data_IF_822454252716
#
_entry.id   IF_822454252716
#
_cell.length_a   1.000
_cell.length_b   1.000
_cell.length_c   1.000
_cell.angle_alpha   90.00
_cell.angle_beta   90.00
_cell.angle_gamma   90.00
#
_symmetry.space_group_name_H-M   'P 1'
#
loop_
_entity.id
_entity.type
_entity.pdbx_description
1 polymer ?
#
# COMPACT_ATOMS: atom_id res chain seq x y z
N UNK A 1 -46.28 7.72 36.18
CA UNK A 1 -45.48 8.54 36.36
C UNK A 1 -44.03 7.73 36.12
N UNK A 2 -43.81 6.67 35.11
CA UNK A 2 -43.37 5.46 34.88
C UNK A 2 -42.57 5.30 33.28
N UNK A 3 -42.81 6.13 32.27
CA UNK A 3 -42.54 6.12 30.99
C UNK A 3 -41.19 6.54 30.61
N UNK A 4 -41.28 7.82 31.57
CA UNK A 4 -40.09 8.58 30.87
C UNK A 4 -38.88 8.37 31.21
N UNK A 5 -38.57 7.11 32.69
CA UNK A 5 -37.14 6.24 32.56
C UNK A 5 -36.86 5.25 31.32
N UNK A 6 -37.40 4.80 30.66
CA UNK A 6 -37.57 3.91 29.61
C UNK A 6 -36.77 4.79 28.22
N UNK A 7 -37.00 5.63 28.12
CA UNK A 7 -36.76 6.21 26.63
C UNK A 7 -35.57 6.84 26.97
N UNK A 8 -34.70 6.99 27.82
CA UNK A 8 -33.74 7.96 27.79
C UNK A 8 -32.28 6.40 28.36
N UNK A 9 -32.94 5.21 28.49
CA UNK A 9 -32.62 4.19 28.37
C UNK A 9 -31.59 4.04 27.10
N UNK A 10 -33.17 3.54 26.78
CA UNK A 10 -33.50 2.59 25.01
C UNK A 10 -32.19 3.85 24.28
N UNK A 11 -32.48 5.14 24.25
CA UNK A 11 -31.29 6.46 23.66
C UNK A 11 -29.63 6.31 24.20
N UNK A 12 -29.52 5.73 25.14
CA UNK A 12 -28.17 5.67 25.54
C UNK A 12 -27.63 4.49 24.94
N UNK A 13 -28.39 3.66 24.86
CA UNK A 13 -28.10 1.72 24.39
C UNK A 13 -28.03 2.27 22.79
N UNK A 14 -28.47 3.01 22.20
CA UNK A 14 -28.69 2.77 20.94
C UNK A 14 -27.89 3.90 19.88
N UNK A 15 -27.11 4.86 21.45
CA UNK A 15 -26.05 5.77 21.09
C UNK A 15 -24.15 4.89 21.33
N UNK A 16 -24.92 3.76 22.29
CA UNK A 16 -23.59 2.90 22.47
C UNK A 16 -23.28 1.84 21.33
N UNK A 17 -24.34 1.40 20.89
CA UNK A 17 -24.69 0.14 19.79
C UNK A 17 -24.42 1.41 18.08
N UNK A 18 -24.48 2.30 18.22
CA UNK A 18 -23.97 3.32 16.74
C UNK A 18 -22.41 3.28 17.25
N UNK A 19 -21.44 3.83 17.91
CA UNK A 19 -20.38 4.00 18.01
C UNK A 19 -19.24 3.01 17.45
N UNK A 20 -20.03 1.98 16.85
CA UNK A 20 -18.89 0.94 16.31
C UNK A 20 -19.14 0.66 15.14
N UNK A 21 -20.26 1.70 14.74
CA UNK A 21 -20.16 1.56 12.94
C UNK A 21 -19.11 2.87 12.56
N UNK A 22 -19.01 3.84 13.70
CA UNK A 22 -17.99 5.39 13.26
C UNK A 22 -16.69 4.52 13.37
N UNK A 23 -16.36 3.36 13.52
CA UNK A 23 -14.93 3.23 13.65
C UNK A 23 -14.82 2.41 13.21
N UNK A 24 -14.60 2.87 11.36
CA UNK A 24 -14.19 2.35 9.97
C UNK A 24 -12.46 1.63 10.70
N UNK A 25 -12.41 0.79 10.23
CA UNK A 25 -10.68 0.12 10.00
C UNK A 25 -9.82 1.35 9.60
N UNK A 26 -9.85 2.09 10.71
CA UNK A 26 -8.60 2.70 9.18
C UNK A 26 -7.48 2.19 9.03
N UNK A 27 -6.92 2.52 8.11
CA UNK A 27 -5.44 1.76 7.98
C UNK A 27 -4.20 3.08 8.08
N UNK A 28 -3.18 2.13 8.43
CA UNK A 28 -1.89 3.11 8.76
C UNK A 28 -0.85 2.20 8.01
N UNK A 29 0.21 3.03 7.57
CA UNK A 29 1.28 2.70 7.57
C UNK A 29 2.48 2.35 8.30
N UNK A 30 3.33 1.41 8.90
CA UNK A 30 4.02 1.76 9.97
C UNK A 30 5.71 1.01 9.89
N UNK A 31 6.69 1.76 10.13
CA UNK A 31 7.95 0.36 9.81
C UNK A 31 7.36 -1.21 10.61
N UNK A 32 8.51 -1.41 10.24
CA UNK A 32 7.85 -3.42 9.87
C UNK A 32 9.78 -3.78 9.70
N UNK A 33 9.99 -5.13 10.20
CA UNK A 33 10.76 -5.68 10.28
C UNK A 33 10.98 -6.78 9.42
N UNK A 34 9.98 -7.36 8.51
CA UNK A 34 9.67 -8.45 7.54
C UNK A 34 10.98 -8.56 6.69
N UNK A 35 11.91 -9.51 6.64
CA UNK A 35 12.58 -9.53 6.09
C UNK A 35 12.55 -9.81 4.33
N UNK A 36 13.58 -9.44 3.53
CA UNK A 36 13.13 -9.80 2.25
C UNK A 36 13.22 -11.06 1.60
N UNK A 37 12.58 -11.36 0.84
CA UNK A 37 12.22 -13.01 0.43
C UNK A 37 12.84 -13.26 -1.57
N UNK A 38 13.71 -13.42 -1.74
CA UNK A 38 14.26 -13.41 -2.88
C UNK A 38 13.93 -14.29 -3.67
N UNK A 39 12.93 -13.73 -4.58
CA UNK A 39 12.18 -15.31 -5.62
C UNK A 39 13.02 -14.43 -7.05
N UNK A 40 13.90 -14.42 -7.20
CA UNK A 40 15.00 -13.90 -8.39
C UNK A 40 14.96 -15.39 -8.96
N UNK A 41 15.00 -16.48 -8.34
CA UNK A 41 15.55 -17.61 -8.92
C UNK A 41 14.66 -18.73 -9.12
N UNK A 42 13.48 -18.44 -8.08
CA UNK A 42 12.18 -19.06 -7.98
C UNK A 42 10.91 -19.17 -8.32
N UNK A 43 10.58 -17.37 -8.13
CA UNK A 43 10.04 -16.63 -8.61
C UNK A 43 8.79 -17.16 -10.46
N UNK A 44 7.78 -16.80 -10.91
CA UNK A 44 7.53 -17.04 -12.16
C UNK A 44 7.43 -15.52 -12.49
N UNK A 45 8.24 -15.69 -14.01
CA UNK A 45 8.38 -14.04 -14.57
C UNK A 45 7.18 -13.90 -15.03
N UNK A 46 6.75 -12.65 -14.71
CA UNK A 46 5.54 -12.05 -15.78
C UNK A 46 6.03 -11.63 -17.35
N UNK A 47 7.25 -12.06 -17.93
CA UNK A 47 7.68 -12.11 -19.10
C UNK A 47 8.68 -11.03 -19.47
N UNK A 48 8.72 -10.73 -20.86
CA UNK A 48 9.45 -9.24 -20.72
C UNK A 48 9.26 -8.48 -20.72
N UNK A 49 9.97 -7.64 -19.88
CA UNK A 49 9.52 -6.28 -19.42
C UNK A 49 10.51 -4.68 -20.04
N UNK A 50 9.78 -4.22 -20.19
CA UNK A 50 9.98 -2.30 -20.89
C UNK A 50 10.01 -1.48 -19.63
N UNK A 51 10.14 -0.11 -20.02
CA UNK A 51 9.60 0.75 -19.70
C UNK A 51 7.94 0.85 -20.53
N UNK A 52 7.22 1.11 -19.21
CA UNK A 52 5.74 1.29 -18.93
C UNK A 52 5.02 0.11 -19.31
N UNK A 53 5.98 -0.75 -18.94
CA UNK A 53 5.02 -2.53 -19.43
C UNK A 53 4.53 -2.82 -18.17
N UNK A 54 3.33 -3.21 -18.42
CA UNK A 54 2.60 -4.18 -17.91
C UNK A 54 1.59 -5.23 -17.86
N UNK A 55 1.87 -6.04 -17.18
CA UNK A 55 1.14 -7.45 -17.27
C UNK A 55 0.10 -7.45 -16.28
N UNK A 56 -0.66 -8.79 -16.59
CA UNK A 56 -1.95 -8.52 -15.22
C UNK A 56 -1.91 -10.37 -15.41
N UNK A 57 -2.23 -10.83 -13.84
CA UNK A 57 -2.20 -12.02 -13.22
C UNK A 57 -3.39 -12.09 -13.17
N UNK A 58 -4.34 -13.10 -13.55
CA UNK A 58 -5.56 -13.58 -13.54
C UNK A 58 -5.65 -14.06 -11.82
N UNK A 59 -7.44 -13.69 -11.73
CA UNK A 59 -7.62 -14.14 -10.23
C UNK A 59 -7.06 -15.98 -10.15
N UNK A 60 -7.31 -16.43 -11.57
CA UNK A 60 -7.40 -17.88 -10.86
C UNK A 60 -5.89 -17.94 -11.40
N UNK A 61 -4.98 -17.38 -11.47
CA UNK A 61 -3.54 -18.05 -11.45
C UNK A 61 -3.39 -17.99 -10.30
N UNK A 62 -3.79 -16.73 -9.48
CA UNK A 62 -3.29 -16.40 -8.46
C UNK A 62 -4.21 -17.41 -7.11
N UNK A 63 -5.41 -18.35 -7.33
CA UNK A 63 -6.12 -18.67 -6.67
C UNK A 63 -5.00 -20.52 -7.13
N UNK A 64 -4.70 -20.70 -8.21
CA UNK A 64 -4.27 -21.78 -8.56
C UNK A 64 -2.92 -21.81 -8.04
N UNK A 65 -2.04 -20.43 -7.48
CA UNK A 65 -1.12 -20.91 -7.20
C UNK A 65 -0.91 -21.05 -5.28
N UNK A 66 -2.67 -20.69 -4.61
CA UNK A 66 -2.99 -20.90 -3.45
C UNK A 66 -2.83 -19.41 -2.53
N UNK A 67 -3.01 -18.50 -3.02
CA UNK A 67 -3.32 -17.51 -2.85
C UNK A 67 -4.84 -16.77 -2.95
N UNK A 68 -5.23 -17.03 -1.30
CA UNK A 68 -6.75 -16.94 -1.02
C UNK A 68 -7.47 -15.08 -0.42
N UNK A 69 -6.48 -14.17 -1.15
CA UNK A 69 -6.86 -12.92 -0.72
C UNK A 69 -6.86 -12.74 1.20
N UNK A 70 -7.20 -11.76 1.17
CA UNK A 70 -7.37 -11.04 2.71
C UNK A 70 -8.22 -10.01 2.71
N UNK A 71 -8.49 -9.20 3.69
CA UNK A 71 -9.19 -8.10 3.82
C UNK A 71 -9.28 -6.89 2.91
N UNK A 72 -7.98 -6.57 2.20
CA UNK A 72 -7.71 -5.46 1.59
C UNK A 72 -8.20 -5.97 0.25
N UNK A 73 -7.23 -7.47 -0.83
CA UNK A 73 -7.44 -8.05 -1.72
C UNK A 73 -8.21 -8.95 -1.43
N UNK A 74 -9.54 -9.24 -2.41
CA UNK A 74 -10.17 -10.48 -2.24
C UNK A 74 -9.41 -11.66 -2.73
N UNK A 75 -9.73 -12.89 -2.72
CA UNK A 75 -9.30 -13.75 -3.02
C UNK A 75 -10.01 -13.80 -4.64
N UNK A 76 -9.02 -14.79 -5.71
CA UNK A 76 -9.57 -15.12 -7.07
C UNK A 76 -9.92 -13.36 -7.15
N UNK A 77 -8.85 -12.21 -7.28
CA UNK A 77 -9.35 -11.11 -7.68
C UNK A 77 -8.04 -11.04 -9.02
N UNK A 78 -8.53 -10.51 -9.79
CA UNK A 78 -7.31 -10.41 -11.17
C UNK A 78 -6.15 -8.94 -10.13
N UNK A 79 -4.92 -9.00 -10.58
CA UNK A 79 -4.27 -7.78 -10.49
C UNK A 79 -3.16 -7.55 -11.67
N UNK A 80 -2.63 -5.84 -12.04
CA UNK A 80 -2.44 -5.60 -13.33
C UNK A 80 -1.05 -4.90 -11.95
N UNK A 81 0.05 -5.63 -12.60
CA UNK A 81 1.60 -5.01 -12.22
C UNK A 81 2.22 -4.57 -13.52
N UNK A 82 2.71 -2.94 -13.01
CA UNK A 82 3.52 -2.17 -13.76
C UNK A 82 4.87 -2.21 -13.24
N UNK A 83 6.03 -1.77 -14.41
CA UNK A 83 7.04 -1.70 -13.96
C UNK A 83 7.95 -0.89 -13.36
N UNK A 84 6.61 0.04 -13.27
CA UNK A 84 6.87 1.66 -12.46
C UNK A 84 6.69 1.23 -11.20
N UNK A 85 6.60 -0.02 -10.39
CA UNK A 85 6.11 -0.27 -8.98
C UNK A 85 5.01 0.19 -8.43
N UNK A 86 3.65 0.05 -9.49
CA UNK A 86 2.71 0.32 -9.28
C UNK A 86 1.78 -1.07 -9.12
N UNK A 87 0.73 -1.43 -8.53
CA UNK A 87 -0.32 -2.49 -8.99
C UNK A 87 -1.91 -2.31 -8.56
N UNK A 88 -2.38 -2.13 -9.55
CA UNK A 88 -3.68 -2.42 -9.72
C UNK A 88 -4.40 -3.95 -9.18
N UNK A 89 -5.37 -3.58 -8.60
CA UNK A 89 -6.09 -4.75 -7.83
C UNK A 89 -7.53 -4.45 -8.80
N UNK A 90 -8.25 -5.27 -9.69
CA UNK A 90 -9.08 -5.53 -10.51
C UNK A 90 -10.43 -5.99 -9.44
N UNK A 91 -11.33 -5.79 -9.67
CA UNK A 91 -12.81 -6.18 -9.20
C UNK A 91 -13.27 -7.70 -9.11
N UNK A 92 -12.43 -8.24 -9.98
CA UNK A 92 -13.10 -9.94 -10.11
C UNK A 92 -11.75 -10.66 -10.67
N UNK A 93 -12.38 -12.04 -10.84
CA UNK A 93 -11.13 -13.27 -11.24
C UNK A 93 -11.13 -13.04 -12.47
N UNK A 94 -11.97 -12.30 -13.44
CA UNK A 94 -11.39 -12.19 -14.95
C UNK A 94 -11.20 -10.81 -15.51
N UNK A 95 -11.36 -9.77 -14.53
CA UNK A 95 -10.98 -8.22 -14.84
C UNK A 95 -10.03 -7.99 -15.73
N UNK A 96 -10.52 -7.79 -17.02
CA UNK A 96 -9.60 -7.31 -17.88
C UNK A 96 -9.01 -5.72 -17.86
N UNK A 97 -9.37 -5.00 -16.93
CA UNK A 97 -9.02 -3.90 -16.76
C UNK A 97 -9.04 -2.81 -18.15
N UNK A 98 -10.87 -2.79 -18.54
CA UNK A 98 -10.96 -2.45 -19.69
C UNK A 98 -11.09 -1.09 -19.74
N UNK A 99 -11.24 0.05 -18.18
CA UNK A 99 -11.51 1.07 -17.81
C UNK A 99 -10.57 1.40 -16.75
N UNK A 100 -9.34 1.02 -16.82
CA UNK A 100 -7.80 1.26 -16.26
C UNK A 100 -7.10 0.61 -17.59
N UNK A 101 -6.61 1.81 -18.25
CA UNK A 101 -5.69 1.09 -19.32
C UNK A 101 -4.31 1.23 -18.90
N UNK A 102 -4.56 1.52 -17.84
CA UNK A 102 -2.33 1.83 -17.40
C UNK A 102 -2.29 1.85 -15.77
N UNK A 103 -1.76 1.46 -15.42
CA UNK A 103 -1.05 1.41 -13.88
C UNK A 103 -0.06 2.84 -13.54
N UNK A 104 0.30 2.98 -15.09
CA UNK A 104 0.55 4.78 -14.67
C UNK A 104 2.18 5.17 -14.73
N UNK A 105 3.10 6.02 -15.08
CA UNK A 105 4.73 5.75 -14.98
C UNK A 105 4.83 6.81 -14.09
N UNK A 106 3.91 8.05 -13.74
CA UNK A 106 4.30 9.22 -12.82
C UNK A 106 3.47 9.28 -11.70
N UNK A 107 4.00 9.45 -10.33
CA UNK A 107 3.09 10.11 -9.26
C UNK A 107 3.07 11.42 -9.79
N UNK A 108 2.22 12.28 -10.15
CA UNK A 108 1.85 13.40 -10.52
C UNK A 108 0.70 13.80 -9.51
N UNK A 109 0.76 13.21 -8.10
CA UNK A 109 -0.32 13.84 -7.42
C UNK A 109 -0.24 13.04 -6.26
N UNK A 110 -0.28 13.70 -5.48
CA UNK A 110 -0.39 13.08 -3.57
C UNK A 110 -1.35 11.71 -3.65
N UNK A 111 -1.30 10.81 -3.38
CA UNK A 111 -2.02 9.50 -3.41
C UNK A 111 -3.37 9.80 -2.46
N UNK A 112 -3.54 9.92 -1.60
CA UNK A 112 -4.89 10.25 -0.72
C UNK A 112 -5.66 11.26 -1.90
N UNK A 113 -5.03 12.19 -2.59
CA UNK A 113 -6.07 13.23 -3.65
C UNK A 113 -5.79 13.00 -4.53
N UNK A 114 -5.45 11.51 -5.39
CA UNK A 114 -5.54 10.84 -6.36
C UNK A 114 -6.44 10.69 -6.81
N UNK A 115 -7.12 11.14 -7.79
CA UNK A 115 -8.38 10.56 -8.88
C UNK A 115 -8.35 9.40 -9.30
N UNK A 116 -9.31 8.88 -9.97
CA UNK A 116 -9.18 7.42 -10.50
C UNK A 116 -9.10 7.92 -11.74
N UNK A 117 -8.18 7.92 -13.10
CA UNK A 117 -7.96 8.17 -14.25
C UNK A 117 -7.47 7.40 -15.39
N UNK A 118 -7.77 7.67 -16.18
CA UNK A 118 -7.28 6.74 -17.65
C UNK A 118 -6.02 7.18 -18.26
N UNK A 119 -5.57 8.31 -18.07
CA UNK A 119 -4.69 9.12 -18.90
C UNK A 119 -3.15 8.47 -18.89
N UNK A 120 -2.66 8.13 -19.73
CA UNK A 120 -1.32 7.71 -19.83
C UNK A 120 -0.04 7.78 -18.80
N UNK A 121 -0.24 8.98 -19.14
CA UNK A 121 0.97 9.26 -17.67
C UNK A 121 0.68 9.53 -16.10
N UNK A 122 -0.36 9.67 -16.06
CA UNK A 122 -0.75 9.95 -14.24
C UNK A 122 -2.15 8.38 -14.06
N UNK A 123 -1.93 7.48 -14.81
CA UNK A 123 -2.87 6.11 -14.99
C UNK A 123 -2.62 5.56 -13.91
N UNK A 124 -3.95 5.24 -13.24
CA UNK A 124 -4.22 5.03 -11.89
C UNK A 124 -5.92 4.44 -11.47
N UNK A 125 -5.75 3.22 -12.48
CA UNK A 125 -7.00 2.72 -11.74
C UNK A 125 -8.53 2.86 -12.50
N UNK A 126 -8.15 4.28 -13.46
CA UNK A 126 -9.35 4.47 -14.62
C UNK A 126 -10.55 4.53 -13.76
N UNK A 127 -12.09 4.83 -15.10
CA UNK A 127 -13.00 5.50 -14.78
C UNK A 127 -13.84 3.70 -13.63
N UNK A 128 -13.21 3.23 -12.61
CA UNK A 128 -14.56 2.46 -12.06
C UNK A 128 -13.30 2.37 -10.75
N UNK A 129 -14.19 1.98 -9.17
CA UNK A 129 -13.59 2.09 -8.13
C UNK A 129 -12.92 0.77 -8.31
N UNK A 130 -11.55 1.06 -8.25
CA UNK A 130 -10.00 -0.24 -8.14
C UNK A 130 -9.70 0.21 -6.93
N UNK A 131 -8.70 -0.60 -6.64
CA UNK A 131 -7.98 -0.32 -5.54
C UNK A 131 -6.33 -0.47 -6.53
N UNK A 132 -5.16 -0.02 -5.48
CA UNK A 132 -3.78 0.57 -5.93
C UNK A 132 -2.78 0.52 -4.83
N UNK A 133 -1.99 0.01 -5.03
CA UNK A 133 -0.55 -0.57 -4.44
C UNK A 133 0.39 0.28 -5.32
N UNK A 134 1.25 0.70 -4.45
CA UNK A 134 2.57 1.47 -4.26
C UNK A 134 3.37 1.09 -3.86
N UNK A 135 4.15 -0.04 -4.53
CA UNK A 135 5.54 -0.46 -3.18
C UNK A 135 6.75 0.26 -3.49
N UNK A 136 6.67 1.09 -4.33
CA UNK A 136 7.99 2.20 -4.84
C UNK A 136 7.70 2.79 -6.55
N UNK A 137 5.82 3.61 -6.28
CA UNK A 137 5.20 4.08 -8.01
C UNK A 137 6.27 5.38 -7.95
N UNK A 138 7.08 5.11 -9.16
CA UNK A 138 7.84 5.84 -9.93
C UNK A 138 8.30 5.47 -11.44
N UNK A 139 8.98 6.60 -12.09
CA UNK A 139 9.09 6.20 -13.74
C UNK A 139 10.21 5.32 -13.48
N UNK A 140 10.00 4.28 -13.43
CA UNK A 140 11.18 3.24 -13.61
C UNK A 140 11.41 2.39 -14.81
N UNK A 141 12.59 1.94 -14.98
CA UNK A 141 12.95 1.88 -16.48
C UNK A 141 14.03 -0.07 -15.99
N UNK A 142 13.50 -1.33 -16.77
CA UNK A 142 14.04 -2.04 -16.34
C UNK A 142 16.06 -2.34 -16.63
N UNK A 143 16.76 -2.35 -15.84
CA UNK A 143 17.89 -2.55 -16.15
C UNK A 143 18.37 -3.72 -17.30
N UNK A 144 18.96 -3.08 -18.49
CA UNK A 144 19.37 -4.15 -19.54
C UNK A 144 20.07 -5.11 -18.96
N UNK A 145 19.39 -6.37 -19.42
CA UNK A 145 19.72 -7.56 -19.44
C UNK A 145 19.69 -8.48 -17.89
N UNK A 146 19.57 -7.52 -17.08
CA UNK A 146 19.02 -8.25 -15.73
C UNK A 146 18.08 -7.49 -14.70
N UNK A 147 17.17 -6.34 -15.90
CA UNK A 147 15.70 -6.13 -14.52
C UNK A 147 14.68 -7.19 -15.02
N UNK A 148 13.89 -7.67 -13.59
CA UNK A 148 12.85 -8.17 -14.02
C UNK A 148 12.19 -7.98 -12.72
N UNK A 149 11.02 -8.73 -13.63
CA UNK A 149 9.53 -8.87 -12.38
C UNK A 149 8.84 -10.12 -12.21
N UNK A 150 9.53 -10.63 -10.83
CA UNK A 150 8.45 -11.91 -10.88
C UNK A 150 8.05 -12.47 -10.14
N UNK A 151 6.82 -13.14 -9.66
CA UNK A 151 5.70 -13.24 -8.50
C UNK A 151 5.66 -14.72 -7.71
N UNK A 152 5.09 -14.96 -6.67
CA UNK A 152 5.39 -16.42 -6.42
C UNK A 152 4.05 -16.41 -5.48
N UNK A 153 3.58 -17.80 -4.59
CA UNK A 153 2.48 -17.76 -3.76
C UNK A 153 3.72 -18.19 -2.88
N UNK A 154 4.38 -18.03 -1.24
CA UNK A 154 4.51 -18.57 -0.32
C UNK A 154 3.79 -18.84 0.60
N UNK A 155 3.74 -19.96 1.44
CA UNK A 155 2.72 -20.18 2.52
C UNK A 155 1.27 -19.30 2.38
N UNK A 156 0.58 -18.85 1.02
CA UNK A 156 -0.18 -18.47 0.88
C UNK A 156 -0.36 -16.42 0.84
N UNK A 157 0.86 -16.61 0.98
CA UNK A 157 1.15 -14.63 0.74
C UNK A 157 1.88 -14.81 -0.94
N UNK A 158 1.07 -13.70 -1.25
CA UNK A 158 1.41 -13.46 -2.75
C UNK A 158 2.31 -12.58 -2.88
N UNK A 159 3.67 -12.37 -2.65
CA UNK A 159 5.12 -12.11 -3.56
C UNK A 159 5.18 -11.64 -4.72
N UNK A 160 5.26 -10.48 -5.27
CA UNK A 160 5.86 -9.45 -6.09
C UNK A 160 7.01 -8.58 -5.94
N UNK A 161 8.60 -9.19 -6.65
CA UNK A 161 9.68 -8.79 -6.67
C UNK A 161 9.57 -7.91 -7.99
N UNK A 162 10.32 -6.79 -7.68
CA UNK A 162 11.20 -5.76 -8.90
C UNK A 162 12.60 -6.34 -8.57
N UNK A 163 13.48 -6.88 -9.62
CA UNK A 163 14.98 -6.93 -9.15
C UNK A 163 15.29 -5.70 -10.27
N UNK A 164 16.69 -5.30 -9.92
CA UNK A 164 17.29 -4.29 -10.61
C UNK A 164 16.49 -3.57 -11.37
N UNK A 165 15.64 -2.97 -10.94
CA UNK A 165 14.97 -1.67 -11.53
C UNK A 165 15.94 -0.43 -11.71
N UNK A 166 16.22 0.80 -12.79
CA UNK A 166 16.83 1.64 -12.36
C UNK A 166 15.88 2.60 -12.64
N UNK A 167 16.03 3.92 -12.86
CA UNK A 167 15.14 5.13 -12.41
C UNK A 167 15.39 5.50 -14.53
N UNK A 168 14.00 5.79 -14.47
CA UNK A 168 14.19 6.40 -16.26
C UNK A 168 15.19 7.39 -16.91
N UNK A 169 15.11 8.64 -16.06
CA UNK A 169 15.83 9.51 -15.75
C UNK A 169 17.00 9.90 -15.89
N UNK A 170 17.43 8.73 -15.24
CA UNK A 170 19.13 8.80 -14.52
C UNK A 170 19.28 6.99 -14.76
N UNK A 171 19.21 6.74 -15.73
CA UNK A 171 19.85 4.93 -16.09
C UNK A 171 20.93 5.26 -15.71
N UNK A 172 21.95 4.01 -15.64
CA UNK A 172 23.18 3.57 -15.16
C UNK A 172 23.80 4.24 -13.93
N UNK A 173 22.88 4.93 -13.06
CA UNK A 173 23.49 5.58 -12.05
C UNK A 173 23.26 4.52 -10.94
N UNK A 174 22.39 3.41 -10.98
CA UNK A 174 22.22 2.12 -9.43
C UNK A 174 21.33 2.12 -9.58
N UNK A 175 20.55 0.68 -9.38
CA UNK A 175 19.15 -0.01 -9.40
C UNK A 175 18.44 -0.46 -7.64
N UNK A 176 17.59 -0.40 -7.59
CA UNK A 176 16.47 -0.96 -6.70
C UNK A 176 16.11 -2.57 -7.03
N UNK A 177 15.87 -3.10 -5.98
CA UNK A 177 15.43 -4.39 -5.57
C UNK A 177 14.54 -4.59 -4.47
N UNK A 178 13.53 -4.61 -4.78
CA UNK A 178 11.89 -4.82 -3.84
C UNK A 178 11.10 -5.34 -4.46
N UNK A 179 9.84 -5.92 -3.44
CA UNK A 179 8.31 -6.00 -3.32
C UNK A 179 7.99 -5.84 -1.95
N UNK A 180 6.43 -6.54 -2.58
CA UNK A 180 5.29 -5.94 -2.49
C UNK A 180 5.20 -7.70 -1.51
N UNK A 181 4.61 -7.77 -0.31
CA UNK A 181 4.14 -9.32 0.39
C UNK A 181 2.62 -8.92 0.47
N UNK A 182 1.77 -9.40 -0.03
CA UNK A 182 0.50 -9.45 -0.14
C UNK A 182 -0.05 -10.61 0.95
N UNK A 183 -0.34 -10.68 2.50
CA UNK A 183 -0.47 -11.59 3.34
C UNK A 183 -1.85 -12.06 3.47
N UNK A 184 -1.86 -13.23 3.27
CA UNK A 184 -2.83 -14.33 2.68
C UNK A 184 -3.37 -14.74 4.23
N UNK A 185 -5.03 -14.54 3.80
CA UNK A 185 -5.67 -15.11 5.47
C UNK A 185 -5.84 -13.75 6.43
N UNK A 186 -5.91 -12.49 6.31
CA UNK A 186 -6.22 -11.38 7.06
C UNK A 186 -6.52 -10.94 7.37
N UNK A 187 -7.76 -10.74 8.42
CA UNK A 187 -8.77 -9.63 8.54
C UNK A 187 -8.46 -8.62 8.95
N UNK A 188 -9.49 -7.54 8.59
CA UNK A 188 -9.57 -6.77 9.15
C UNK A 188 -9.80 -7.06 10.98
N UNK A 189 -9.21 -5.98 11.49
CA UNK A 189 -9.21 -6.20 13.36
C UNK A 189 -8.49 -6.89 13.53
N UNK A 190 -7.70 -7.70 12.88
CA UNK A 190 -6.80 -8.75 13.52
C UNK A 190 -5.31 -8.09 13.73
N UNK A 191 -4.68 -6.67 13.70
CA UNK A 191 -3.79 -5.90 14.20
C UNK A 191 -2.47 -7.00 13.50
N UNK A 192 -2.65 -7.71 12.44
CA UNK A 192 -1.59 -7.95 11.58
C UNK A 192 -1.56 -7.58 10.20
N UNK A 193 -0.78 -7.60 9.94
CA UNK A 193 0.20 -6.56 8.02
C UNK A 193 -1.07 -7.15 7.00
N UNK A 194 -1.90 -6.23 6.14
CA UNK A 194 -2.03 -6.48 5.40
C UNK A 194 -1.19 -6.93 3.60
N UNK A 195 -0.51 -5.89 4.15
CA UNK A 195 0.38 -5.72 2.88
C UNK A 195 1.93 -5.19 3.00
N UNK A 196 3.55 -6.00 3.39
CA UNK A 196 4.32 -5.62 3.54
C UNK A 196 4.91 -4.51 2.33
N UNK A 197 5.88 -3.68 2.24
CA UNK A 197 6.65 -3.03 1.41
C UNK A 197 8.21 -3.40 2.02
N UNK A 198 9.13 -4.33 1.10
CA UNK A 198 10.42 -4.59 1.15
C UNK A 198 11.14 -4.53 0.59
N UNK A 199 12.06 -3.46 1.31
CA UNK A 199 13.29 -3.56 0.23
C UNK A 199 14.82 -4.44 0.33
N UNK A 200 15.44 -4.36 -0.75
CA UNK A 200 16.61 -5.74 -0.56
C UNK A 200 17.96 -4.72 -0.64
N UNK A 201 17.73 -3.33 -1.38
CA UNK A 201 19.00 -2.54 -1.00
C UNK A 201 18.48 -1.26 -1.30
N UNK A 202 19.62 -0.36 -1.44
CA UNK A 202 19.54 1.22 -1.00
C UNK A 202 18.54 1.43 -2.32
N UNK A 203 17.61 2.24 -2.23
CA UNK A 203 16.63 3.15 -3.24
C UNK A 203 17.77 3.81 -3.89
N UNK A 204 18.17 3.38 -5.76
CA UNK A 204 19.36 4.38 -6.46
C UNK A 204 20.64 4.43 -5.04
N UNK A 205 21.58 5.19 -6.14
CA UNK A 205 22.58 5.53 -5.63
C UNK A 205 22.37 6.84 -5.00
N UNK A 206 23.01 7.05 -3.50
CA UNK A 206 22.93 8.10 -2.46
C UNK A 206 23.49 9.23 -3.25
N UNK A 207 23.60 9.86 -4.61
CA UNK A 207 23.88 11.03 -4.80
C UNK A 207 22.90 11.60 -6.04
N UNK A 208 21.46 10.57 -6.54
CA UNK A 208 20.90 11.08 -7.39
C UNK A 208 19.60 11.09 -6.74
N UNK A 209 18.73 12.14 -7.37
CA UNK A 209 17.60 12.73 -6.13
C UNK A 209 16.40 11.44 -6.91
N UNK A 210 15.70 10.82 -5.68
CA UNK A 210 14.18 10.46 -5.60
C UNK A 210 13.73 11.59 -5.57
N UNK A 211 12.98 12.01 -6.23
CA UNK A 211 12.10 13.02 -5.51
C UNK A 211 10.96 12.84 -5.11
N UNK A 212 11.30 12.59 -3.90
CA UNK A 212 10.43 12.23 -2.25
C UNK A 212 9.44 12.19 -1.99
N UNK A 213 8.10 12.18 -2.86
CA UNK A 213 6.82 13.07 -2.74
C UNK A 213 6.67 13.57 -3.97
N UNK A 214 7.15 13.51 -4.62
CA UNK A 214 6.93 14.06 -6.12
C UNK A 214 7.58 13.48 -7.35
N UNK A 215 7.72 12.53 -7.44
CA UNK A 215 8.00 10.81 -8.31
C UNK A 215 8.08 9.63 -7.66
N UNK A 216 8.35 9.58 -6.64
CA UNK A 216 8.50 8.27 -5.82
C UNK A 216 7.19 8.42 -4.13
N UNK A 217 6.31 7.22 -4.94
CA UNK A 217 4.98 7.18 -3.84
C UNK A 217 5.03 5.78 -3.25
N UNK A 218 5.13 5.67 -1.73
CA UNK A 218 4.92 3.91 -1.51
C UNK A 218 2.92 4.35 -0.82
N UNK A 219 2.23 3.18 -1.10
CA UNK A 219 1.06 3.78 -0.27
C UNK A 219 -0.15 2.70 -1.16
N UNK A 220 -0.96 2.95 -0.48
CA UNK A 220 -2.52 2.28 -0.95
C UNK A 220 -3.45 3.10 -1.14
N UNK A 221 -4.20 3.41 -2.25
CA UNK A 221 -5.49 3.92 -2.30
C UNK A 221 -6.66 2.70 -2.82
N UNK A 222 -7.64 3.26 -2.13
CA UNK A 222 -8.89 2.13 -2.13
C UNK A 222 -9.67 2.93 -3.23
N UNK A 223 -10.06 4.22 -3.46
CA UNK A 223 -11.25 4.90 -3.87
C UNK A 223 -12.24 4.34 -3.95
N UNK A 224 -12.54 3.92 -2.40
CA UNK A 224 -14.04 3.86 -2.13
C UNK A 224 -14.30 2.76 -2.24
N UNK A 225 -13.79 1.52 -3.09
CA UNK A 225 -14.17 0.04 -3.10
C UNK A 225 -14.40 -1.17 -1.67
N UNK A 226 -13.33 -0.39 -1.13
CA UNK A 226 -13.41 -1.22 0.49
C UNK A 226 -13.69 -0.67 1.43
N UNK A 227 -15.49 -0.70 2.15
CA UNK A 227 -16.01 0.29 2.89
C UNK A 227 -15.05 -0.03 4.40
N UNK A 228 -13.79 -0.77 4.68
CA UNK A 228 -13.50 -1.07 5.96
C UNK A 228 -11.83 -0.26 5.57
N UNK A 229 -11.75 0.72 4.13
CA UNK A 229 -10.28 0.82 3.88
C UNK A 229 -10.53 2.37 3.91
N UNK A 230 -9.35 2.83 4.02
CA UNK A 230 -8.83 4.45 3.31
C UNK A 230 -7.53 4.69 2.90
N UNK A 231 -7.61 5.41 2.20
CA UNK A 231 -6.11 5.57 1.97
C UNK A 231 -5.32 6.17 2.80
N UNK A 232 -3.67 5.54 2.11
CA UNK A 232 -2.84 5.52 2.97
C UNK A 232 -1.40 5.84 2.33
N UNK A 233 -0.60 6.94 2.45
CA UNK A 233 0.80 7.14 1.97
C UNK A 233 1.58 7.12 2.60
N UNK A 234 2.64 6.93 2.43
CA UNK A 234 4.24 7.04 3.34
C UNK A 234 5.24 7.63 2.20
N UNK A 235 6.10 8.68 2.68
CA UNK A 235 7.23 9.19 1.92
C UNK A 235 7.93 8.84 2.09
N UNK A 236 9.21 8.72 1.36
CA UNK A 236 10.85 8.01 1.92
C UNK A 236 11.87 9.34 2.79
N UNK A 237 11.27 10.72 2.39
CA UNK A 237 11.27 12.02 2.39
C UNK A 237 13.32 12.02 2.96
N UNK A 238 14.24 12.29 1.63
CA UNK A 238 14.97 12.75 1.99
C UNK A 238 15.85 14.08 0.92
N UNK A 239 15.42 14.83 0.24
CA UNK A 239 15.84 16.23 -0.01
C UNK A 239 15.83 16.90 0.75
N UNK A 240 16.87 18.06 0.69
CA UNK A 240 17.06 18.94 0.73
C UNK A 240 17.13 20.18 -0.14
N UNK A 241 16.09 20.03 -1.16
CA UNK A 241 16.50 20.85 -2.68
C UNK A 241 14.98 21.50 -2.88
N UNK A 242 15.30 22.72 -2.81
CA UNK A 242 14.26 23.68 -2.60
C UNK A 242 13.65 24.09 -4.44
N UNK A 243 13.31 22.57 -4.76
CA UNK A 243 12.48 23.10 -6.68
C UNK A 243 11.53 22.15 -6.21
N UNK A 244 10.09 21.65 -6.28
CA UNK A 244 8.91 21.56 -6.91
C UNK A 244 8.62 19.91 -5.46
N UNK A 245 8.95 20.37 -4.16
CA UNK A 245 8.00 19.54 -3.64
C UNK A 245 6.56 20.76 -3.24
N UNK A 246 5.63 19.64 -3.47
CA UNK A 246 4.33 19.83 -2.59
C UNK A 246 4.56 20.41 -0.88
N UNK A 247 4.15 21.54 -0.55
CA UNK A 247 4.12 22.63 0.67
C UNK A 247 3.68 21.25 1.99
N UNK A 248 4.78 20.85 2.40
CA UNK A 248 4.79 20.65 4.29
C UNK A 248 2.66 21.12 4.44
N UNK A 249 2.36 19.87 5.40
CA UNK A 249 1.37 20.06 6.65
C UNK A 249 -0.06 20.22 5.84
N UNK A 250 -0.61 19.45 5.09
CA UNK A 250 -2.04 18.92 4.13
C UNK A 250 -2.28 18.55 5.15
N UNK A 251 -3.74 18.48 5.95
CA UNK A 251 -4.10 18.05 6.93
C UNK A 251 -4.65 16.38 6.53
N UNK A 252 -4.48 15.93 5.48
CA UNK A 252 -4.36 14.17 5.40
C UNK A 252 -3.14 13.89 5.55
N UNK A 253 -1.93 14.31 5.25
CA UNK A 253 -0.69 13.59 5.67
C UNK A 253 -0.15 13.33 7.25
N UNK A 254 0.17 11.86 7.10
CA UNK A 254 0.59 11.00 8.14
C UNK A 254 1.79 12.03 8.48
N UNK A 255 2.35 12.06 9.58
CA UNK A 255 3.49 12.73 9.97
C UNK A 255 4.96 12.18 9.15
N UNK A 256 5.83 12.69 8.19
CA UNK A 256 7.17 12.22 7.30
C UNK A 256 8.16 10.98 8.70
N UNK A 257 8.18 10.36 8.43
CA UNK A 257 8.86 9.83 9.39
C UNK A 257 10.29 9.12 8.51
N UNK A 258 10.78 10.20 9.43
CA UNK A 258 12.34 9.88 8.84
C UNK A 258 13.15 8.61 8.70
N UNK A 259 13.49 8.18 7.78
CA UNK A 259 14.12 6.88 8.21
C UNK A 259 14.78 6.26 6.64
N UNK A 260 14.32 6.84 5.64
CA UNK A 260 15.61 6.01 4.31
C UNK A 260 16.57 7.05 3.34
N UNK A 261 17.35 7.25 4.20
CA UNK A 261 18.50 8.18 3.69
C UNK A 261 19.54 6.68 2.54
N UNK A 262 20.22 6.99 1.42
CA UNK A 262 20.27 5.81 0.73
C UNK A 262 21.77 6.12 1.20
N UNK A 263 22.66 5.34 1.99
CA UNK A 263 23.89 5.08 2.70
C UNK A 263 24.20 3.99 3.79
N UNK A 264 24.40 2.99 3.68
CA UNK A 264 24.25 1.78 3.98
C UNK A 264 24.19 1.64 5.58
N UNK A 265 23.02 2.05 6.06
CA UNK A 265 22.79 2.62 7.46
C UNK A 265 21.69 1.49 8.02
N UNK A 266 22.41 0.12 8.54
CA UNK A 266 21.61 -1.27 8.45
C UNK A 266 20.45 -0.59 9.44
N UNK A 267 20.23 0.51 10.23
CA UNK A 267 19.03 1.45 11.41
C UNK A 267 18.07 1.64 10.71
N UNK A 268 18.30 1.57 9.24
CA UNK A 268 16.85 2.11 8.69
C UNK A 268 15.99 1.35 8.87
N UNK A 269 14.75 1.54 8.52
CA UNK A 269 13.27 0.48 8.03
C UNK A 269 13.81 0.36 6.53
N UNK A 270 13.84 -0.85 6.92
CA UNK A 270 13.74 -2.14 5.48
C UNK A 270 12.94 -2.25 4.97
N UNK A 271 11.58 -2.17 5.54
CA UNK A 271 10.07 -2.74 5.19
C UNK A 271 9.17 -1.94 5.89
N UNK A 272 8.04 -1.46 5.33
CA UNK A 272 6.60 -0.60 6.17
C UNK A 272 5.31 -1.86 5.98
N UNK A 273 4.82 -1.63 6.59
CA UNK A 273 3.66 -2.48 6.74
C UNK A 273 2.02 -1.87 6.45
N UNK A 274 1.61 -1.96 5.33
CA UNK A 274 -0.06 -1.43 5.95
C UNK A 274 -1.12 -2.58 7.04
N UNK A 275 -1.44 -1.72 8.06
CA UNK A 275 -1.98 -2.97 9.18
C UNK A 275 -3.32 -2.06 9.45
N UNK A 276 -4.36 -2.86 9.87
CA UNK A 276 -5.20 -1.80 10.61
C UNK A 276 -4.96 -1.03 11.71
N UNK A 277 -5.01 0.24 11.72
CA UNK A 277 -4.72 0.55 13.28
C UNK A 277 -5.94 -0.10 13.95
N UNK A 278 -5.26 0.58 15.22
CA UNK A 278 -5.83 0.11 16.31
C UNK A 278 -7.44 1.08 16.78
N UNK A 279 -8.35 0.12 16.32
CA UNK A 279 -9.33 0.42 16.93
C UNK A 279 -9.69 1.39 17.62
N UNK A 280 -10.98 1.86 17.48
CA UNK A 280 -11.27 2.86 18.74
C UNK A 280 -11.81 2.24 19.84
N UNK A 281 -12.47 1.09 19.73
CA UNK A 281 -12.87 0.44 20.35
C UNK A 281 -11.87 -0.01 21.64
N UNK A 282 -10.65 -0.39 20.82
CA UNK A 282 -9.59 -0.76 21.87
C UNK A 282 -9.18 0.67 22.62
N UNK A 283 -9.03 1.55 21.97
CA UNK A 283 -8.83 3.24 23.00
C UNK A 283 -10.31 3.30 23.73
N UNK A 284 -11.69 2.96 23.77
CA UNK A 284 -12.16 3.37 24.47
C UNK A 284 -12.50 2.48 25.75
N UNK A 285 -12.07 0.90 25.11
CA UNK A 285 -11.78 0.06 26.57
C UNK A 285 -10.28 0.38 27.45
N UNK A 286 -9.62 0.84 26.81
CA UNK A 286 -8.33 1.68 27.46
C UNK A 286 -9.28 2.94 28.69
N UNK A 287 -9.67 3.79 28.04
CA UNK A 287 -10.43 4.99 28.71
C UNK A 287 -11.61 4.16 29.42
N UNK A 288 -12.45 3.59 29.58
CA UNK A 288 -13.23 2.91 30.25
C UNK A 288 -12.50 1.80 31.34
N UNK A 289 -11.43 1.81 31.42
CA UNK A 289 -10.80 0.82 32.56
C UNK A 289 -10.28 1.87 33.21
N UNK A 290 -9.60 3.45 32.92
CA UNK A 290 -9.64 4.48 33.23
C UNK A 290 -10.55 4.88 33.96
N UNK A 291 -11.27 5.64 33.69
CA UNK A 291 -12.69 6.03 34.24
C UNK A 291 -13.21 5.24 35.30
N UNK A 292 -13.37 3.57 35.14
CA UNK A 292 -13.90 2.85 35.97
C UNK A 292 -12.99 2.28 37.23
N UNK A 293 -11.78 2.99 36.74
CA UNK A 293 -10.50 3.06 38.52
C UNK A 293 -10.83 3.92 39.14
N UNK A 294 -11.30 5.58 38.27
CA UNK A 294 -11.65 6.33 39.01
C UNK A 294 -12.83 6.47 40.23
N UNK A 295 -13.82 5.77 39.64
CA UNK A 295 -14.71 5.47 40.88
C UNK A 295 -15.00 4.69 41.92
N UNK A 296 -13.90 3.98 42.03
CA UNK A 296 -13.18 3.01 43.22
C UNK A 296 -12.22 3.31 44.42
N UNK A 297 -11.77 5.36 43.80
CA UNK A 297 -11.24 6.18 45.22
C UNK A 297 -12.06 6.96 45.82
#
# INVERSE_FOLDING_TARGET
MSVVKNVRTMAMLAGLAALPLAAQAQLSIVASAVPFIDISATGTSIGTISDDSETTLTGAALLGAGFNGNGLLAGNTSIRIGNNGGVLWGNSATDTFTNALNVGYINSTVLPTMAASNLGDTGNGGSGPRQFLAPLWDDNTPLSGAGSIRWQVIAGNLIVQWSNEDHFNATGNGTVTYQMIVRGGVAFGSGNSFVDFVYADTLYSANLYQNDGGSATIGYKNWGVNPLGNDVEYGLGGGTGTLADPAFGGANMQPKVSGSIAGGDVSLTHSVSIIPAPSSIALLGIGGLLAARRRRA
#
